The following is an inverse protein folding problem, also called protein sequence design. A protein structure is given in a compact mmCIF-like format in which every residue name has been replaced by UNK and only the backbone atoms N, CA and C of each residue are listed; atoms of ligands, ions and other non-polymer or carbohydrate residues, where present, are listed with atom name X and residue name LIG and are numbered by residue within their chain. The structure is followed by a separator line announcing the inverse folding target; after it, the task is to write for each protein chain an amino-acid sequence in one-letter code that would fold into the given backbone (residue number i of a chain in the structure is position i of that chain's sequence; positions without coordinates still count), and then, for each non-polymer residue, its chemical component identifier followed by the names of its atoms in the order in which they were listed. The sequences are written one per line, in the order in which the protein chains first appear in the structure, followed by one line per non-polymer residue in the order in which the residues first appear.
data_IF_275797481312
#
_entry.id   IF_275797481312
#
_cell.length_a   1.000
_cell.length_b   1.000
_cell.length_c   1.000
_cell.angle_alpha   90.00
_cell.angle_beta   90.00
_cell.angle_gamma   90.00
#
_symmetry.space_group_name_H-M   'P 1'
#
loop_
_entity.id
_entity.type
_entity.pdbx_description
1 polymer ?
#
# COMPACT_ATOMS: atom_id res chain seq x y z
N UNK A 1 -7.56 -15.77 -6.81
CA UNK A 1 -7.26 -14.08 -7.04
C UNK A 1 -5.94 -13.79 -6.13
N UNK A 2 -4.48 -13.10 -6.34
CA UNK A 2 -3.18 -12.67 -6.10
C UNK A 2 -3.66 -11.19 -5.33
N UNK A 3 -3.27 -11.14 -4.37
CA UNK A 3 -3.21 -9.84 -3.78
C UNK A 3 -2.15 -9.80 -3.33
N UNK A 4 -1.17 -9.41 -4.32
CA UNK A 4 0.16 -9.14 -4.38
C UNK A 4 0.68 -7.98 -4.58
N UNK A 5 1.77 -7.94 -4.89
CA UNK A 5 2.51 -5.64 -4.77
C UNK A 5 2.18 -5.67 -5.87
N UNK A 6 1.82 -6.24 -7.25
CA UNK A 6 0.95 -5.65 -8.48
C UNK A 6 -0.45 -5.55 -8.13
N UNK A 7 -0.82 -5.98 -7.71
CA UNK A 7 -1.84 -5.45 -6.79
C UNK A 7 -1.85 -4.31 -6.16
N UNK A 8 -1.43 -4.38 -5.64
CA UNK A 8 -1.09 -2.94 -4.71
C UNK A 8 -1.07 -1.70 -4.91
N UNK A 9 0.16 -2.00 -6.15
CA UNK A 9 0.53 -0.48 -7.01
C UNK A 9 -0.76 -0.71 -8.19
N UNK A 10 -1.62 -1.26 -8.55
CA UNK A 10 -2.81 -1.33 -9.18
C UNK A 10 -3.95 0.26 -8.04
N UNK A 11 -4.29 -0.59 -7.21
CA UNK A 11 -5.15 -0.18 -6.40
C UNK A 11 -4.56 1.19 -5.88
N UNK A 12 -3.58 1.30 -5.70
CA UNK A 12 -2.98 2.64 -5.17
C UNK A 12 -3.04 3.75 -6.11
N UNK A 13 -2.97 3.44 -7.73
CA UNK A 13 -2.62 4.35 -8.67
C UNK A 13 -4.29 4.92 -8.57
N UNK A 14 -5.00 3.90 -8.45
CA UNK A 14 -6.97 4.00 -8.68
C UNK A 14 -6.90 4.59 -7.40
N UNK A 15 -6.24 5.20 -6.30
CA UNK A 15 -7.29 5.63 -4.82
C UNK A 15 -6.41 7.00 -5.18
N UNK A 16 -4.85 7.19 -5.41
CA UNK A 16 -4.14 8.09 -5.22
C UNK A 16 -3.60 8.93 -6.44
N UNK A 17 -3.67 8.40 -7.57
CA UNK A 17 -3.20 8.39 -8.72
C UNK A 17 -1.60 8.58 -8.88
N UNK A 18 -1.15 8.50 -7.93
CA UNK A 18 0.18 7.88 -7.69
C UNK A 18 0.74 6.70 -8.22
N UNK A 19 2.20 7.05 -8.98
CA UNK A 19 2.29 5.69 -9.72
C UNK A 19 3.60 5.46 -9.41
N UNK A 20 3.58 3.80 -8.33
CA UNK A 20 4.61 3.35 -7.29
C UNK A 20 5.67 3.07 -8.46
N UNK A 21 4.95 2.79 -9.60
CA UNK A 21 6.28 2.31 -10.55
C UNK A 21 7.58 3.64 -11.14
N UNK A 22 7.23 4.75 -10.75
CA UNK A 22 7.85 5.63 -10.68
C UNK A 22 9.46 5.38 -9.42
N UNK A 23 8.77 4.54 -8.48
CA UNK A 23 9.78 4.34 -7.33
C UNK A 23 10.48 3.34 -7.17
N UNK A 24 11.42 3.14 -6.72
CA UNK A 24 12.47 1.88 -6.06
C UNK A 24 11.38 0.97 -5.69
N UNK A 25 11.21 0.23 -6.91
CA UNK A 25 10.29 -1.33 -5.79
C UNK A 25 10.61 -1.66 -4.60
N UNK A 26 12.26 -2.41 -4.07
CA UNK A 26 12.81 -2.83 -3.44
C UNK A 26 12.12 -1.53 -1.98
N UNK A 27 12.69 -0.36 -2.19
CA UNK A 27 12.90 0.24 -1.19
C UNK A 27 11.14 0.48 -0.80
N UNK A 28 10.74 0.87 -1.97
CA UNK A 28 8.90 1.31 -1.76
C UNK A 28 7.69 -0.19 -1.13
N UNK A 29 8.46 -1.54 -1.40
CA UNK A 29 8.17 -2.51 -1.26
C UNK A 29 8.54 -3.37 0.44
N UNK A 30 9.46 -2.54 0.74
CA UNK A 30 10.40 -2.13 2.17
C UNK A 30 9.59 -1.71 3.12
N UNK A 31 9.00 -0.23 2.64
CA UNK A 31 8.75 0.47 3.66
C UNK A 31 6.90 0.27 3.91
N UNK A 32 5.97 -0.74 3.02
CA UNK A 32 4.78 -1.39 2.75
C UNK A 32 4.84 -1.89 3.71
N UNK A 33 5.83 -3.25 3.62
CA UNK A 33 5.67 -4.33 4.85
C UNK A 33 6.24 -4.17 5.59
N UNK A 34 6.97 -2.49 6.44
CA UNK A 34 6.78 -2.07 7.96
C UNK A 34 5.60 -1.50 7.84
N UNK A 35 4.94 -0.86 7.17
CA UNK A 35 3.65 -0.13 7.61
C UNK A 35 2.91 -1.00 7.75
N UNK A 36 2.60 -2.33 6.89
CA UNK A 36 1.83 -3.26 7.33
C UNK A 36 1.94 -4.19 8.61
N UNK A 37 3.22 -4.34 8.62
CA UNK A 37 3.43 -5.03 9.99
C UNK A 37 3.16 -4.26 11.32
N UNK A 38 3.45 -2.55 11.20
CA UNK A 38 3.49 -1.83 12.38
C UNK A 38 2.12 -1.84 12.30
N UNK A 39 1.24 -1.72 11.62
CA UNK A 39 -0.08 -2.18 11.81
C UNK A 39 -0.88 -3.38 12.12
N UNK A 40 0.01 -4.08 12.15
CA UNK A 40 -0.80 -5.53 12.13
C UNK A 40 -1.57 -6.24 11.22
N UNK A 41 -1.61 -5.83 9.74
CA UNK A 41 -2.36 -5.92 8.77
C UNK A 41 -1.84 -7.37 8.19
N UNK A 42 -2.75 -7.89 7.45
CA UNK A 42 -2.22 -9.12 7.01
C UNK A 42 -3.03 -9.02 5.67
N UNK A 43 -2.06 -8.57 4.70
CA UNK A 43 -1.73 -8.49 3.37
C UNK A 43 -2.10 -7.17 2.94
N UNK A 44 -1.56 -7.29 1.81
CA UNK A 44 -2.40 -5.95 0.52
C UNK A 44 -3.50 -5.39 0.51
N UNK A 45 -4.07 -6.28 0.50
CA UNK A 45 -6.11 -6.02 0.27
C UNK A 45 -6.42 -5.51 1.60
N UNK A 46 -6.41 -6.00 2.47
CA UNK A 46 -6.30 -5.22 4.12
C UNK A 46 -5.85 -4.00 4.10
N UNK A 47 -4.32 -3.51 3.55
CA UNK A 47 -3.77 -2.67 3.83
C UNK A 47 -4.89 -1.24 3.32
N UNK A 48 -4.90 -1.82 1.49
CA UNK A 48 -5.71 -1.11 0.86
C UNK A 48 -6.70 -0.63 1.26
N UNK A 49 -7.91 -1.99 1.83
CA UNK A 49 -9.31 -1.33 2.28
C UNK A 49 -9.05 -0.35 3.60
N UNK A 50 -7.85 -0.85 4.71
CA UNK A 50 -7.65 0.25 5.57
C UNK A 50 -6.85 2.05 5.07
N UNK A 51 -6.50 2.05 3.93
CA UNK A 51 -5.83 3.15 3.36
C UNK A 51 -7.23 3.81 2.99
N UNK A 52 -8.44 3.48 2.30
CA UNK A 52 -9.48 3.45 2.21
C UNK A 52 -10.52 4.62 3.13
N UNK A 53 -10.53 3.45 4.27
CA UNK A 53 -11.50 4.01 5.51
C UNK A 53 -10.48 4.95 6.43
N UNK A 54 -9.62 4.86 7.05
CA UNK A 54 -8.57 5.13 7.26
C UNK A 54 -7.42 5.97 6.93
N UNK A 55 -7.90 7.71 7.24
CA UNK A 55 -7.43 8.95 7.02
C UNK A 55 -5.73 9.21 7.48
N UNK A 56 -5.83 8.96 8.20
CA UNK A 56 -4.19 8.47 9.23
C UNK A 56 -3.28 7.94 8.68
N UNK A 57 -3.81 6.66 8.53
CA UNK A 57 -2.90 5.49 7.58
C UNK A 57 -2.41 5.91 6.24
N UNK A 58 -3.41 6.84 5.44
CA UNK A 58 -3.37 7.29 4.02
C UNK A 58 -2.01 8.31 4.43
N UNK A 59 -2.23 9.08 5.50
CA UNK A 59 -1.12 10.47 5.41
C UNK A 59 0.10 9.78 5.93
N UNK A 60 0.23 8.38 6.62
CA UNK A 60 1.67 8.24 6.89
C UNK A 60 2.10 7.20 5.93
N UNK A 61 1.51 6.54 4.80
CA UNK A 61 1.70 6.14 3.66
C UNK A 61 2.54 7.21 2.78
N UNK A 62 1.72 8.35 2.77
CA UNK A 62 2.03 9.27 1.65
C UNK A 62 3.27 10.23 2.75
#
# INVERSE_FOLDING_TARGET
MIYDYEYFKKEIYSLTTIDLNAYKEKQMKRRIDTLIAKHKIVGYDKYVQALKTDKVLFEEFV
#
